data_IF_256848522549
#
_entry.id   IF_256848522549
#
_cell.length_a   1.000
_cell.length_b   1.000
_cell.length_c   1.000
_cell.angle_alpha   90.00
_cell.angle_beta   90.00
_cell.angle_gamma   90.00
#
_symmetry.space_group_name_H-M   'P 1'
#
loop_
_entity.id
_entity.type
_entity.pdbx_description
1 polymer ?
#
# COMPACT_ATOMS: atom_id res chain seq x y z
N UNK A 1 -59.02 9.87 -28.92
CA UNK A 1 -57.41 10.33 -28.58
C UNK A 1 -56.96 9.11 -27.54
N UNK A 2 -57.12 8.89 -26.78
CA UNK A 2 -56.76 8.04 -25.88
C UNK A 2 -55.90 6.97 -26.15
N UNK A 3 -56.02 5.94 -27.48
CA UNK A 3 -54.82 4.90 -27.43
C UNK A 3 -53.69 4.93 -27.26
N UNK A 4 -53.70 6.50 -28.06
CA UNK A 4 -52.00 6.84 -29.24
C UNK A 4 -51.20 7.60 -27.89
N UNK A 5 -52.12 7.68 -26.86
CA UNK A 5 -51.38 8.62 -25.68
C UNK A 5 -50.41 7.21 -24.52
N UNK A 6 -51.37 5.90 -24.75
CA UNK A 6 -51.25 4.85 -24.02
C UNK A 6 -50.16 4.10 -24.40
N UNK A 7 -50.37 3.94 -26.08
CA UNK A 7 -48.89 3.47 -26.77
C UNK A 7 -47.31 4.55 -26.48
N UNK A 8 -47.66 5.37 -26.74
CA UNK A 8 -46.85 6.63 -26.07
C UNK A 8 -46.25 6.36 -24.71
N UNK A 9 -46.99 6.12 -23.52
CA UNK A 9 -46.11 5.61 -22.25
C UNK A 9 -45.60 4.54 -22.25
N UNK A 10 -46.17 3.01 -22.90
CA UNK A 10 -45.79 2.28 -22.86
C UNK A 10 -44.75 2.11 -23.63
N UNK A 11 -44.36 2.71 -24.51
CA UNK A 11 -43.00 2.85 -25.66
C UNK A 11 -41.92 3.53 -24.63
N UNK A 12 -42.35 4.40 -24.13
CA UNK A 12 -41.17 5.23 -23.15
C UNK A 12 -40.95 4.12 -21.81
N UNK A 13 -41.67 3.81 -20.96
CA UNK A 13 -41.77 3.04 -20.03
C UNK A 13 -40.22 1.65 -20.72
N UNK A 14 -41.22 1.19 -21.90
CA UNK A 14 -40.07 0.06 -22.30
C UNK A 14 -38.22 0.81 -22.98
N UNK A 15 -38.56 1.84 -23.45
CA UNK A 15 -37.40 2.38 -23.32
C UNK A 15 -36.19 2.79 -22.22
N UNK A 16 -37.14 3.22 -21.33
CA UNK A 16 -36.65 3.17 -19.73
C UNK A 16 -36.38 2.27 -19.04
N UNK A 17 -36.98 1.02 -19.43
CA UNK A 17 -36.59 -0.28 -18.69
C UNK A 17 -35.35 -0.97 -19.28
N UNK A 18 -35.45 -0.88 -21.13
CA UNK A 18 -34.07 -0.97 -21.67
C UNK A 18 -32.45 -0.23 -21.37
N UNK A 19 -32.73 0.94 -21.25
CA UNK A 19 -31.46 2.01 -20.49
C UNK A 19 -31.39 1.33 -19.27
N UNK A 20 -32.55 1.21 -18.36
CA UNK A 20 -31.90 0.84 -16.96
C UNK A 20 -31.20 -0.73 -16.76
N UNK A 21 -31.64 -1.36 -17.85
CA UNK A 21 -30.98 -2.71 -18.14
C UNK A 21 -29.70 -2.80 -18.25
N UNK A 22 -29.50 -2.04 -19.62
CA UNK A 22 -27.69 -1.50 -20.35
C UNK A 22 -27.13 -1.07 -18.98
N UNK A 23 -27.76 -0.18 -18.29
CA UNK A 23 -26.90 0.54 -17.04
C UNK A 23 -26.40 -0.38 -16.27
N UNK A 24 -27.38 -1.73 -15.74
CA UNK A 24 -27.44 -2.35 -14.68
C UNK A 24 -26.38 -3.22 -15.45
N UNK A 25 -26.25 -3.52 -16.54
CA UNK A 25 -25.12 -4.85 -17.19
C UNK A 25 -24.08 -4.13 -17.27
N UNK A 26 -23.55 -3.14 -17.78
CA UNK A 26 -22.60 -2.32 -17.71
C UNK A 26 -22.01 -2.14 -16.58
N UNK A 27 -22.78 -1.34 -15.32
CA UNK A 27 -22.10 -1.73 -13.97
C UNK A 27 -21.76 -3.22 -13.60
N UNK A 28 -22.24 -4.03 -13.76
CA UNK A 28 -22.28 -5.70 -13.56
C UNK A 28 -20.87 -5.97 -14.05
N UNK A 29 -20.41 -5.56 -15.34
CA UNK A 29 -19.43 -6.04 -16.30
C UNK A 29 -18.37 -5.15 -15.35
N UNK A 30 -18.21 -3.83 -14.69
CA UNK A 30 -17.34 -3.08 -14.26
C UNK A 30 -16.95 -3.79 -12.73
N UNK A 31 -18.36 -4.14 -12.21
CA UNK A 31 -18.13 -4.98 -10.96
C UNK A 31 -17.34 -6.45 -10.77
N UNK A 32 -17.43 -7.07 -11.41
CA UNK A 32 -17.32 -8.92 -11.92
C UNK A 32 -15.10 -8.16 -11.69
N UNK A 33 -14.72 -9.25 -10.97
CA UNK A 33 -13.30 -9.53 -11.24
C UNK A 33 -13.15 -9.98 -12.47
N UNK A 34 -11.80 -9.84 -13.20
CA UNK A 34 -11.30 -9.54 -14.45
C UNK A 34 -10.74 -10.87 -14.18
N UNK A 35 -10.09 -11.60 -12.89
CA UNK A 35 -9.68 -12.94 -12.24
C UNK A 35 -10.23 -13.48 -11.48
N UNK A 36 -10.14 -14.71 -11.16
CA UNK A 36 -10.58 -15.48 -10.01
C UNK A 36 -9.48 -16.79 -10.27
N UNK A 37 -9.44 -17.25 -8.87
CA UNK A 37 -8.59 -18.10 -8.27
C UNK A 37 -9.22 -19.09 -7.49
N UNK A 38 -9.17 -20.52 -7.97
CA UNK A 38 -10.01 -21.91 -7.48
C UNK A 38 -8.72 -22.38 -7.11
N UNK A 39 -9.44 -23.51 -5.86
CA UNK A 39 -8.60 -24.92 -5.62
C UNK A 39 -8.93 -26.12 -6.79
N UNK A 40 -7.82 -26.88 -6.60
CA UNK A 40 -8.27 -28.19 -7.71
C UNK A 40 -9.26 -29.27 -6.99
N UNK A 41 -10.33 -28.75 -8.26
CA UNK A 41 -11.75 -29.57 -7.67
C UNK A 41 -12.74 -28.66 -7.04
N UNK A 42 -12.30 -27.61 -6.54
CA UNK A 42 -13.19 -26.51 -6.18
C UNK A 42 -14.17 -26.09 -7.50
N UNK A 43 -15.38 -25.66 -6.63
CA UNK A 43 -16.57 -25.34 -8.11
C UNK A 43 -16.47 -23.47 -7.59
N UNK A 44 -16.35 -22.82 -8.90
CA UNK A 44 -16.40 -21.25 -8.82
C UNK A 44 -18.24 -21.00 -7.97
N UNK A 45 -17.74 -20.20 -7.53
CA UNK A 45 -18.29 -19.27 -6.61
C UNK A 45 -17.91 -18.16 -6.58
N UNK A 46 -18.85 -17.09 -6.99
CA UNK A 46 -18.77 -15.59 -6.64
C UNK A 46 -19.83 -15.17 -5.46
N UNK A 47 -19.40 -15.21 -3.70
CA UNK A 47 -20.35 -14.88 -3.10
C UNK A 47 -20.76 -13.44 -2.98
N UNK A 48 -19.93 -12.50 -3.21
CA UNK A 48 -20.67 -11.22 -3.71
C UNK A 48 -21.13 -11.21 -5.11
N UNK A 49 -21.71 -12.12 -5.46
CA UNK A 49 -22.62 -11.97 -6.97
C UNK A 49 -22.88 -13.46 -6.55
N UNK A 50 -23.89 -13.95 -6.05
CA UNK A 50 -24.61 -15.55 -6.13
C UNK A 50 -25.45 -15.39 -6.80
N UNK A 51 -25.81 -14.72 -7.63
CA UNK A 51 -26.56 -14.80 -8.87
C UNK A 51 -25.89 -14.98 -10.32
N UNK A 52 -24.43 -14.69 -10.15
CA UNK A 52 -23.76 -14.85 -11.39
C UNK A 52 -22.93 -16.12 -11.22
N UNK A 53 -23.30 -16.60 -12.15
CA UNK A 53 -22.36 -18.47 -12.61
C UNK A 53 -22.05 -18.12 -13.44
N UNK A 54 -21.31 -19.27 -14.28
CA UNK A 54 -20.47 -19.79 -15.61
C UNK A 54 -21.92 -20.29 -16.57
N UNK A 55 -21.13 -19.58 -17.28
CA UNK A 55 -22.35 -19.90 -18.59
C UNK A 55 -22.53 -21.54 -19.00
N UNK A 56 -23.96 -21.61 -19.09
CA UNK A 56 -24.14 -23.47 -19.28
C UNK A 56 -24.33 -23.54 -20.36
N UNK A 57 -23.19 -24.72 -20.80
CA UNK A 57 -23.06 -24.81 -21.93
C UNK A 57 -21.70 -26.35 -22.40
N UNK A 58 -22.00 -26.72 -22.96
CA UNK A 58 -20.91 -27.82 -22.76
C UNK A 58 -19.22 -27.93 -22.77
N UNK A 59 -19.04 -25.98 -22.81
CA UNK A 59 -17.57 -25.75 -22.23
C UNK A 59 -17.39 -25.49 -20.95
N UNK A 60 -18.16 -25.01 -20.47
CA UNK A 60 -18.52 -24.50 -18.77
C UNK A 60 -18.54 -25.73 -17.87
N UNK A 61 -18.71 -26.80 -17.79
CA UNK A 61 -18.48 -27.40 -16.92
C UNK A 61 -17.15 -28.29 -16.67
N UNK A 62 -16.18 -27.96 -17.50
CA UNK A 62 -15.03 -29.07 -17.33
C UNK A 62 -13.79 -27.44 -16.50
N UNK A 63 -14.59 -26.18 -16.41
CA UNK A 63 -13.25 -25.57 -15.26
C UNK A 63 -14.40 -25.34 -14.13
N UNK A 64 -15.41 -25.73 -13.90
CA UNK A 64 -15.95 -26.22 -12.69
C UNK A 64 -15.41 -26.76 -11.71
N UNK A 65 -15.27 -28.11 -12.29
CA UNK A 65 -14.28 -29.12 -11.80
C UNK A 65 -13.09 -29.72 -12.05
N UNK A 66 -12.58 -28.24 -13.14
CA UNK A 66 -10.72 -28.79 -13.28
C UNK A 66 -10.21 -29.01 -12.20
N UNK A 67 -9.26 -30.54 -12.35
CA UNK A 67 -8.23 -30.39 -11.30
C UNK A 67 -6.88 -30.39 -11.35
N UNK A 68 -6.78 -29.48 -12.61
CA UNK A 68 -5.51 -29.63 -13.20
C UNK A 68 -5.41 -28.02 -13.06
N UNK A 69 -4.11 -28.00 -12.15
CA UNK A 69 -3.61 -26.65 -12.35
C UNK A 69 -3.30 -25.90 -13.75
N UNK A 70 -4.00 -24.61 -13.46
CA UNK A 70 -3.83 -23.85 -14.87
C UNK A 70 -4.57 -22.87 -15.00
N UNK A 71 -4.48 -22.09 -16.08
CA UNK A 71 -5.21 -21.01 -16.49
C UNK A 71 -6.08 -21.04 -17.49
N UNK A 72 -7.65 -20.90 -17.35
CA UNK A 72 -8.69 -21.25 -18.47
C UNK A 72 -9.42 -19.54 -18.48
N UNK A 73 -10.36 -19.77 -19.28
CA UNK A 73 -11.32 -18.27 -19.57
C UNK A 73 -12.66 -19.28 -19.69
N UNK A 74 -13.15 -18.52 -18.60
CA UNK A 74 -14.86 -18.57 -18.50
C UNK A 74 -15.86 -17.66 -18.58
N UNK A 75 -16.53 -17.85 -18.70
CA UNK A 75 -17.80 -16.72 -19.31
C UNK A 75 -18.79 -16.99 -17.78
N UNK A 76 -18.65 -15.55 -17.24
CA UNK A 76 -19.83 -15.73 -16.28
C UNK A 76 -21.43 -15.22 -16.82
N UNK A 77 -22.43 -15.54 -16.49
CA UNK A 77 -23.81 -15.36 -16.75
C UNK A 77 -24.44 -15.17 -16.36
N UNK A 78 -25.58 -14.42 -16.06
CA UNK A 78 -26.96 -13.71 -15.28
C UNK A 78 -27.87 -15.23 -14.79
N UNK A 79 -27.85 -15.67 -14.19
CA UNK A 79 -28.19 -16.82 -13.92
C UNK A 79 -27.77 -18.40 -14.58
N UNK A 80 -26.46 -18.22 -15.04
CA UNK A 80 -26.05 -19.24 -16.31
C UNK A 80 -26.63 -18.91 -17.75
N UNK A 81 -27.12 -18.26 -18.21
CA UNK A 81 -28.13 -17.84 -19.35
C UNK A 81 -27.22 -16.62 -19.90
N UNK A 82 -27.83 -15.42 -19.45
CA UNK A 82 -27.25 -14.05 -20.01
C UNK A 82 -25.65 -14.01 -19.81
N UNK A 83 -25.01 -14.10 -20.92
CA UNK A 83 -23.57 -14.21 -20.80
C UNK A 83 -22.97 -12.39 -20.60
N UNK A 84 -22.56 -12.12 -19.16
CA UNK A 84 -21.83 -10.55 -19.03
C UNK A 84 -20.49 -10.72 -19.12
N UNK A 85 -19.58 -11.54 -18.84
CA UNK A 85 -18.46 -11.11 -19.18
C UNK A 85 -17.50 -12.83 -18.77
N UNK A 86 -16.34 -12.29 -19.81
CA UNK A 86 -14.81 -13.68 -19.30
C UNK A 86 -14.03 -13.00 -18.70
N UNK A 87 -14.12 -14.01 -17.94
CA UNK A 87 -12.54 -13.95 -17.23
C UNK A 87 -11.67 -14.45 -17.14
N UNK A 88 -10.64 -14.99 -16.60
CA UNK A 88 -9.39 -16.10 -16.24
C UNK A 88 -9.87 -16.65 -14.75
N UNK A 89 -9.99 -17.78 -14.92
CA UNK A 89 -9.81 -18.41 -13.88
C UNK A 89 -8.75 -19.13 -13.57
N UNK A 90 -7.55 -19.10 -12.44
CA UNK A 90 -6.78 -19.65 -12.32
C UNK A 90 -6.64 -20.81 -11.32
N UNK A 91 -6.92 -22.27 -11.48
CA UNK A 91 -6.72 -23.25 -10.63
C UNK A 91 -5.69 -23.40 -10.03
N UNK A 92 -4.98 -23.10 -8.55
CA UNK A 92 -3.46 -23.22 -8.33
C UNK A 92 -4.50 -23.59 -6.46
N UNK A 93 -2.76 -24.04 -6.28
CA UNK A 93 -3.10 -24.83 -4.70
C UNK A 93 -3.39 -23.54 -3.53
N UNK A 94 -3.87 -23.41 -2.48
CA UNK A 94 -4.35 -21.94 -1.69
C UNK A 94 -2.86 -21.87 -0.91
N UNK A 95 -2.70 -21.08 -1.31
CA UNK A 95 -0.97 -20.56 -0.39
C UNK A 95 -1.62 -20.30 1.16
N UNK A 96 -0.22 -20.21 1.70
CA UNK A 96 -0.08 -20.46 3.01
C UNK A 96 1.01 -19.61 3.75
N UNK A 97 0.79 -19.20 4.37
CA UNK A 97 1.71 -18.25 5.04
C UNK A 97 1.68 -18.29 6.68
N UNK A 98 2.50 -17.33 7.00
CA UNK A 98 2.50 -16.97 9.01
C UNK A 98 2.11 -15.85 8.86
N UNK A 99 1.47 -15.96 9.81
CA UNK A 99 0.15 -13.88 9.75
C UNK A 99 0.88 -14.18 11.27
N UNK A 100 0.89 -12.22 11.34
CA UNK A 100 2.16 -11.88 12.49
C UNK A 100 1.32 -10.93 13.46
N UNK A 101 0.91 -9.46 12.58
CA UNK A 101 0.71 -8.79 13.80
C UNK A 101 1.40 -7.86 14.67
N UNK A 102 2.72 -8.36 14.29
CA UNK A 102 3.94 -7.70 15.04
C UNK A 102 4.47 -6.65 14.91
N UNK A 103 4.57 -5.94 15.58
CA UNK A 103 5.43 -4.64 15.22
C UNK A 103 6.50 -4.65 14.66
N UNK A 104 7.16 -3.59 13.64
CA UNK A 104 8.59 -3.98 13.47
C UNK A 104 9.00 -2.25 12.80
N UNK A 105 9.94 -1.65 13.25
CA UNK A 105 10.81 -0.79 12.58
C UNK A 105 10.99 -0.76 11.11
N UNK A 106 11.01 0.26 10.65
CA UNK A 106 11.74 0.22 9.45
C UNK A 106 12.87 1.78 9.57
N UNK A 107 13.46 1.37 8.33
CA UNK A 107 14.89 2.30 8.40
C UNK A 107 15.17 1.98 6.85
N UNK A 108 14.93 3.09 6.10
CA UNK A 108 14.56 3.13 4.44
C UNK A 108 15.77 4.49 4.15
N UNK A 109 17.16 4.17 3.11
CA UNK A 109 17.59 5.12 2.43
C UNK A 109 17.15 5.61 1.28
N UNK A 110 17.12 6.46 0.78
CA UNK A 110 16.44 7.65 -0.45
C UNK A 110 17.30 6.93 -1.49
N UNK A 111 17.35 6.93 -2.57
CA UNK A 111 18.29 7.19 -3.84
C UNK A 111 18.38 8.74 -4.23
N UNK A 112 19.46 9.90 -3.30
CA UNK A 112 19.78 11.20 -3.53
C UNK A 112 19.33 11.42 -1.98
N UNK A 113 19.31 12.81 -1.94
CA UNK A 113 18.61 13.97 -0.86
C UNK A 113 17.25 14.39 -1.72
N UNK A 114 16.57 14.15 -0.07
CA UNK A 114 15.00 14.87 -0.47
C UNK A 114 15.47 16.57 -0.31
N UNK A 115 14.70 17.21 -0.87
CA UNK A 115 14.47 18.67 0.03
C UNK A 115 13.18 19.00 0.77
N UNK A 116 13.30 18.76 1.99
CA UNK A 116 12.32 19.10 2.84
C UNK A 116 12.06 20.22 3.88
N UNK A 117 13.23 21.33 3.02
CA UNK A 117 12.61 22.68 3.82
C UNK A 117 13.57 23.89 2.95
N UNK A 118 13.64 25.00 3.41
CA UNK A 118 14.00 25.78 3.12
C UNK A 118 14.80 26.87 4.32
N UNK A 119 16.02 27.00 4.47
CA UNK A 119 16.13 28.38 5.54
C UNK A 119 17.33 29.34 4.42
N UNK A 120 17.11 30.00 5.15
CA UNK A 120 17.70 31.34 4.54
C UNK A 120 19.23 31.31 5.29
N UNK A 121 20.38 31.96 3.95
CA UNK A 121 21.96 31.74 4.84
C UNK A 121 21.97 32.71 5.25
N UNK A 122 22.75 32.84 6.21
CA UNK A 122 23.48 34.66 6.57
C UNK A 122 24.88 34.97 5.84
N UNK A 123 24.76 35.52 4.80
CA UNK A 123 25.81 36.36 4.24
C UNK A 123 26.17 37.81 5.16
N UNK A 124 27.72 38.38 4.46
CA UNK A 124 28.32 39.31 4.75
C UNK A 124 27.08 40.41 3.86
N UNK A 125 26.88 39.64 2.54
CA UNK A 125 25.62 40.89 2.29
C UNK A 125 23.96 40.97 2.80
N UNK A 126 23.59 39.66 3.50
CA UNK A 126 22.39 39.27 3.88
C UNK A 126 22.17 38.25 3.76
N UNK A 127 20.99 38.21 4.36
CA UNK A 127 20.37 36.45 4.22
C UNK A 127 20.13 36.09 2.60
N UNK A 128 20.46 35.25 2.21
CA UNK A 128 20.31 34.95 0.90
C UNK A 128 19.93 32.52 0.53
N UNK A 129 18.88 32.45 -0.16
CA UNK A 129 18.81 31.21 -0.16
C UNK A 129 19.57 30.83 -1.98
N UNK A 130 20.21 30.27 -1.98
CA UNK A 130 21.04 29.90 -3.37
C UNK A 130 20.12 28.65 -4.22
N UNK A 131 19.34 27.81 -3.28
CA UNK A 131 18.61 26.36 -3.76
C UNK A 131 17.59 26.95 -4.72
N UNK A 132 17.02 28.37 -3.31
CA UNK A 132 14.83 28.57 -4.17
C UNK A 132 15.60 29.62 -5.43
N UNK A 133 17.11 30.24 -5.44
CA UNK A 133 17.52 30.88 -6.19
C UNK A 133 17.55 29.96 -7.71
N UNK A 134 18.01 28.91 -7.76
CA UNK A 134 18.42 28.01 -8.28
C UNK A 134 17.29 27.55 -8.59
N UNK A 135 15.98 27.41 -8.32
CA UNK A 135 15.03 26.85 -9.02
C UNK A 135 14.52 25.58 -8.18
N UNK A 136 15.05 25.22 -7.35
CA UNK A 136 14.79 23.94 -6.74
C UNK A 136 13.70 24.31 -5.49
N UNK A 137 13.01 23.14 -5.28
CA UNK A 137 11.18 23.14 -4.37
C UNK A 137 11.46 21.86 -3.35
N UNK A 138 10.53 21.93 -2.59
CA UNK A 138 10.30 21.10 -1.91
C UNK A 138 9.72 19.81 -2.63
N UNK A 139 10.03 18.11 -2.60
CA UNK A 139 9.94 17.40 -2.52
C UNK A 139 10.80 17.20 -3.90
N UNK A 140 11.86 17.62 -4.16
CA UNK A 140 13.25 17.57 -5.20
C UNK A 140 13.95 16.88 -4.33
N UNK A 141 14.04 15.72 -5.42
CA UNK A 141 15.51 14.66 -4.99
C UNK A 141 16.72 14.95 -5.28
N UNK A 142 17.77 15.88 -4.98
CA UNK A 142 18.96 15.90 -5.34
C UNK A 142 19.98 14.70 -5.66
N UNK A 143 20.37 13.74 -6.51
CA UNK A 143 20.96 12.90 -6.82
C UNK A 143 22.61 13.13 -7.79
N UNK A 144 22.76 14.18 -7.82
CA UNK A 144 24.15 14.86 -7.63
C UNK A 144 24.41 15.87 -7.62
N UNK A 145 25.94 16.71 -7.26
CA UNK A 145 26.03 18.29 -7.28
C UNK A 145 27.56 17.64 -7.64
N UNK A 146 27.76 18.65 -8.81
CA UNK A 146 29.06 18.65 -9.73
C UNK A 146 29.25 17.20 -10.28
N UNK A 147 30.37 16.76 -9.18
CA UNK A 147 30.60 15.46 -9.65
C UNK A 147 30.22 14.41 -8.60
N UNK A 148 29.89 14.80 -7.22
CA UNK A 148 29.56 13.98 -5.95
C UNK A 148 27.72 13.08 -6.74
N UNK A 149 27.52 12.42 -6.32
CA UNK A 149 26.40 11.32 -6.15
C UNK A 149 26.33 11.54 -4.86
N UNK A 150 24.73 12.69 -4.59
CA UNK A 150 24.16 12.86 -3.33
C UNK A 150 23.72 11.31 -2.52
N UNK A 151 24.29 10.75 -2.62
CA UNK A 151 23.96 9.60 -1.54
C UNK A 151 23.48 9.84 -0.23
N UNK A 152 23.66 10.74 0.48
CA UNK A 152 23.59 11.20 1.97
C UNK A 152 23.44 12.49 2.16
N UNK A 153 23.35 13.37 3.21
CA UNK A 153 23.51 14.59 3.83
C UNK A 153 24.66 15.02 4.28
N UNK A 154 25.62 13.80 4.17
CA UNK A 154 27.29 14.27 3.94
C UNK A 154 27.46 14.54 3.03
N UNK A 155 27.62 13.78 1.45
CA UNK A 155 27.96 13.99 0.41
C UNK A 155 27.34 15.45 0.15
N UNK A 156 25.91 15.79 0.40
CA UNK A 156 25.71 16.93 -0.46
C UNK A 156 26.69 18.26 0.50
N UNK A 157 26.79 17.69 1.40
CA UNK A 157 27.79 18.90 2.45
C UNK A 157 28.79 19.13 1.94
N UNK A 158 29.66 18.34 1.71
CA UNK A 158 31.03 17.60 0.75
C UNK A 158 31.21 18.54 -0.57
N UNK A 159 30.21 17.98 -1.45
CA UNK A 159 29.96 18.78 -2.47
C UNK A 159 29.59 20.16 -2.47
N UNK A 160 28.96 20.78 -2.01
CA UNK A 160 28.88 21.62 -1.12
C UNK A 160 30.12 23.20 -0.94
N UNK A 161 30.99 22.20 0.17
CA UNK A 161 32.10 22.84 0.65
C UNK A 161 33.54 22.56 -0.88
N UNK A 162 33.21 21.70 -1.03
CA UNK A 162 34.15 21.53 -2.75
C UNK A 162 33.74 22.57 -3.39
N UNK A 163 32.80 23.01 -3.88
CA UNK A 163 32.26 24.19 -4.92
C UNK A 163 33.04 25.50 -4.25
N UNK A 164 33.49 25.54 -2.64
CA UNK A 164 34.05 27.20 -2.59
C UNK A 164 33.19 28.25 -3.19
N UNK A 165 31.92 28.20 -3.18
CA UNK A 165 31.23 29.72 -3.57
C UNK A 165 31.63 30.22 -5.23
N UNK A 166 31.74 28.71 -6.18
CA UNK A 166 31.47 28.89 -7.25
C UNK A 166 30.12 28.01 -8.04
N UNK A 167 29.69 28.13 -9.32
CA UNK A 167 28.48 27.66 -9.45
C UNK A 167 28.64 26.23 -9.86
N UNK A 168 27.64 25.51 -9.02
CA UNK A 168 27.84 23.92 -9.57
C UNK A 168 26.80 23.49 -10.03
N UNK A 169 26.70 22.32 -11.10
CA UNK A 169 25.46 21.89 -11.75
C UNK A 169 24.97 21.31 -10.62
N UNK A 170 23.76 20.85 -10.51
CA UNK A 170 23.33 20.50 -9.83
C UNK A 170 21.94 19.55 -10.63
N UNK A 171 21.75 17.88 -10.13
CA UNK A 171 20.86 17.20 -10.98
C UNK A 171 19.83 16.36 -10.01
N UNK A 172 18.72 17.05 -10.29
CA UNK A 172 17.48 16.25 -9.17
C UNK A 172 16.51 15.56 -10.20
N UNK A 173 15.68 15.08 -9.50
CA UNK A 173 14.40 14.31 -9.64
C UNK A 173 13.51 15.05 -9.41
N UNK A 174 12.14 15.43 -10.14
CA UNK A 174 10.70 15.66 -9.97
C UNK A 174 10.08 15.21 -10.42
N UNK A 175 8.73 14.77 -9.84
CA UNK A 175 7.77 14.15 -10.29
C UNK A 175 8.41 12.98 -11.42
N UNK A 176 9.84 11.93 -10.50
CA UNK A 176 9.64 10.96 -11.62
C UNK A 176 10.44 11.43 -12.83
N UNK A 177 10.83 12.67 -13.42
CA UNK A 177 11.53 13.29 -14.13
C UNK A 177 13.18 13.81 -13.32
N UNK A 178 14.02 13.35 -14.34
CA UNK A 178 15.61 13.83 -14.10
C UNK A 178 15.37 15.75 -14.62
N UNK A 179 16.14 16.63 -14.12
CA UNK A 179 16.34 17.84 -14.12
C UNK A 179 17.74 18.22 -13.45
N UNK A 180 17.88 19.26 -14.37
CA UNK A 180 19.67 20.02 -13.77
C UNK A 180 19.31 21.43 -14.12
N UNK A 181 20.34 21.97 -12.44
CA UNK A 181 20.16 23.57 -12.67
C UNK A 181 21.63 23.82 -12.18
N UNK A 182 21.96 24.94 -12.08
CA UNK A 182 23.06 25.71 -11.54
C UNK A 182 22.93 26.48 -10.41
N UNK A 183 23.41 26.18 -9.40
CA UNK A 183 23.50 26.55 -8.18
C UNK A 183 24.79 27.07 -7.61
N UNK A 184 25.06 28.25 -7.07
CA UNK A 184 26.20 28.96 -6.18
C UNK A 184 26.21 29.11 -4.95
N UNK A 185 26.47 28.00 -3.83
CA UNK A 185 26.70 28.09 -2.38
C UNK A 185 27.23 29.53 -2.18
N UNK A 186 26.53 29.77 -0.76
CA UNK A 186 27.17 30.68 -0.25
C UNK A 186 27.88 30.65 0.97
N UNK A 187 28.48 31.40 1.45
CA UNK A 187 29.14 31.41 3.08
C UNK A 187 28.26 31.57 4.04
N UNK A 188 28.17 30.92 4.97
CA UNK A 188 27.24 30.91 6.18
C UNK A 188 28.62 31.39 7.18
N UNK A 189 27.95 32.86 7.52
CA UNK A 189 29.09 33.68 8.54
C UNK A 189 28.72 32.96 10.03
N UNK A 190 27.60 32.23 9.92
CA UNK A 190 27.42 31.86 11.46
C UNK A 190 28.23 30.63 11.56
N UNK A 191 27.87 29.17 10.63
CA UNK A 191 28.59 28.11 11.11
C UNK A 191 29.98 28.03 10.32
N UNK A 192 30.36 29.02 9.15
CA UNK A 192 31.35 28.67 9.02
C UNK A 192 31.58 27.98 7.30
N UNK A 193 30.74 27.99 6.75
CA UNK A 193 30.67 26.68 5.76
C UNK A 193 29.92 27.31 4.48
N UNK A 194 30.20 26.31 3.63
CA UNK A 194 29.25 26.73 2.44
C UNK A 194 28.27 25.97 2.65
N UNK A 195 27.19 26.67 1.85
CA UNK A 195 25.37 26.60 2.24
C UNK A 195 24.61 26.64 0.95
N UNK A 196 23.66 26.09 0.80
CA UNK A 196 22.95 26.30 -0.47
C UNK A 196 21.82 27.16 -0.12
N UNK A 197 20.81 26.15 1.20
CA UNK A 197 20.14 27.33 2.08
C UNK A 197 18.91 26.06 2.05
N UNK A 198 19.20 25.16 2.11
CA UNK A 198 18.31 23.82 1.76
C UNK A 198 18.34 22.87 2.85
N UNK A 199 17.23 22.25 3.34
CA UNK A 199 17.00 20.81 4.45
C UNK A 199 17.27 19.86 3.44
N UNK A 200 18.15 18.61 3.44
CA UNK A 200 17.77 18.21 3.24
C UNK A 200 17.75 16.36 4.30
N UNK A 201 17.19 15.37 3.34
CA UNK A 201 16.70 14.04 3.80
C UNK A 201 17.47 13.08 3.35
N UNK A 202 18.18 12.57 3.92
CA UNK A 202 18.30 10.49 2.81
C UNK A 202 17.93 9.50 3.93
N UNK A 203 17.14 9.94 4.67
CA UNK A 203 16.54 8.58 5.18
C UNK A 203 15.51 8.99 6.04
N UNK A 204 14.70 7.79 6.26
CA UNK A 204 13.32 7.87 6.87
C UNK A 204 13.14 6.32 7.45
N UNK A 205 12.94 6.75 9.09
CA UNK A 205 12.54 5.59 10.17
C UNK A 205 11.15 5.87 10.38
N UNK A 206 10.66 4.85 10.64
CA UNK A 206 8.95 4.38 11.21
C UNK A 206 8.96 3.05 11.94
N UNK A 207 7.02 3.16 12.50
CA UNK A 207 7.08 1.94 12.39
C UNK A 207 5.69 1.77 12.10
N UNK A 208 5.56 0.25 12.03
CA UNK A 208 4.83 -0.53 11.11
C UNK A 208 4.39 -1.85 11.86
N UNK A 209 3.59 -2.75 10.72
CA UNK A 209 2.94 -3.78 11.16
C UNK A 209 3.39 -5.12 10.43
N UNK A 210 4.06 -5.80 10.53
CA UNK A 210 3.89 -7.21 9.91
C UNK A 210 2.86 -7.69 9.67
N UNK A 211 2.52 -7.83 8.43
CA UNK A 211 1.09 -8.56 7.94
C UNK A 211 1.42 -10.01 7.99
N UNK A 212 2.57 -11.07 6.93
CA UNK A 212 3.18 -12.15 6.90
C UNK A 212 4.10 -12.36 6.85
N UNK A 213 4.32 -13.47 6.89
CA UNK A 213 5.98 -14.19 6.40
C UNK A 213 5.61 -15.46 5.99
N UNK A 214 6.47 -15.55 4.11
CA UNK A 214 5.80 -16.99 3.81
C UNK A 214 7.68 -17.89 3.66
N UNK A 215 7.41 -18.38 4.83
CA UNK A 215 8.77 -19.24 5.31
C UNK A 215 9.27 -20.00 4.13
N UNK A 216 8.52 -20.20 3.25
CA UNK A 216 9.57 -21.33 1.80
C UNK A 216 10.13 -20.46 1.30
N UNK A 217 9.60 -19.06 1.03
CA UNK A 217 10.05 -17.82 -0.14
C UNK A 217 10.82 -16.86 0.40
N UNK A 218 10.94 -17.29 2.15
CA UNK A 218 11.93 -16.13 2.88
C UNK A 218 11.71 -15.00 2.71
N UNK A 219 10.44 -14.56 1.93
CA UNK A 219 9.90 -13.04 2.34
C UNK A 219 8.87 -12.82 3.08
N UNK A 220 8.44 -11.27 3.06
CA UNK A 220 7.65 -10.38 4.33
C UNK A 220 6.47 -9.89 3.43
N UNK A 221 5.66 -9.68 4.26
CA UNK A 221 5.09 -8.20 3.70
C UNK A 221 4.40 -7.50 5.07
N UNK A 222 4.34 -6.31 4.67
CA UNK A 222 4.07 -5.08 5.56
C UNK A 222 3.10 -3.93 4.91
N UNK A 223 2.58 -3.05 6.00
CA UNK A 223 2.34 -2.23 6.10
C UNK A 223 0.61 -1.67 4.77
N UNK A 224 0.71 -2.55 3.98
CA UNK A 224 -0.39 -1.89 2.90
C UNK A 224 -0.25 -0.76 2.04
N UNK A 225 0.64 -0.35 2.07
CA UNK A 225 1.17 1.13 1.50
C UNK A 225 2.29 1.48 0.98
N UNK A 226 2.71 2.31 0.40
CA UNK A 226 4.17 2.56 0.84
C UNK A 226 4.85 3.48 1.71
N UNK A 227 5.74 3.66 1.77
CA UNK A 227 6.05 4.50 2.77
C UNK A 227 6.87 5.84 2.15
N UNK A 228 5.82 7.17 2.49
CA UNK A 228 6.04 8.39 2.28
C UNK A 228 6.69 9.12 3.09
N UNK A 229 8.17 10.14 2.58
CA UNK A 229 8.09 11.34 3.69
C UNK A 229 7.02 12.02 4.26
N UNK A 230 7.26 12.36 5.87
CA UNK A 230 6.22 13.25 6.07
C UNK A 230 6.04 14.48 5.84
N UNK A 231 7.28 15.29 5.35
CA UNK A 231 6.95 16.44 5.18
C UNK A 231 6.44 16.76 3.65
N UNK A 232 6.78 15.81 2.58
CA UNK A 232 6.50 15.86 1.67
C UNK A 232 5.00 15.16 0.81
N UNK A 233 4.81 13.82 1.31
CA UNK A 233 4.07 13.43 1.09
C UNK A 233 4.35 12.23 -0.15
N UNK A 234 5.89 12.46 -0.23
CA UNK A 234 6.25 11.73 -1.66
C UNK A 234 6.70 10.35 -1.00
N UNK A 235 6.39 9.08 -1.82
CA UNK A 235 6.73 8.05 -1.83
C UNK A 235 8.54 8.32 -1.50
N UNK A 236 9.03 7.62 -0.38
CA UNK A 236 10.18 7.26 -0.65
C UNK A 236 10.59 6.68 -1.96
N UNK A 237 11.88 6.29 -2.48
CA UNK A 237 12.40 6.16 -3.60
C UNK A 237 13.41 5.25 -2.94
N UNK A 238 13.22 3.85 -2.75
CA UNK A 238 14.12 2.83 -1.91
C UNK A 238 15.29 2.78 -2.77
N UNK A 239 17.09 3.26 -2.36
CA UNK A 239 17.90 2.81 -2.22
C UNK A 239 18.21 1.54 -1.34
N UNK A 240 17.69 1.23 -0.11
CA UNK A 240 18.29 0.31 0.48
C UNK A 240 17.31 0.33 1.62
N UNK A 241 16.95 -0.54 2.50
CA UNK A 241 15.70 -0.46 3.40
C UNK A 241 16.29 -1.60 3.88
N UNK A 242 15.95 -1.39 5.66
CA UNK A 242 15.98 -2.76 6.68
C UNK A 242 14.82 -3.27 7.57
N UNK A 243 14.27 -3.58 8.10
CA UNK A 243 13.64 -3.68 8.97
C UNK A 243 14.19 -4.20 10.43
N UNK A 244 13.68 -3.65 10.72
CA UNK A 244 14.37 -3.60 12.39
C UNK A 244 13.57 -4.33 13.72
N UNK A 245 13.97 -4.93 14.84
CA UNK A 245 12.91 -5.70 16.03
C UNK A 245 12.09 -3.93 16.67
N UNK A 246 11.24 -3.96 16.73
CA UNK A 246 10.34 -2.97 17.63
C UNK A 246 9.37 -3.02 18.52
N UNK A 247 9.16 -2.76 19.53
CA UNK A 247 7.86 -2.73 20.59
C UNK A 247 7.20 -1.05 20.81
N UNK A 248 6.13 -1.33 21.29
CA UNK A 248 4.90 -0.45 21.09
C UNK A 248 5.09 0.30 22.22
N UNK A 249 5.36 1.50 22.56
CA UNK A 249 5.69 2.29 24.11
C UNK A 249 4.45 2.94 24.51
N UNK A 250 3.65 3.22 23.37
CA UNK A 250 2.51 3.79 23.68
C UNK A 250 1.88 4.24 22.42
N UNK A 251 0.17 5.19 22.61
CA UNK A 251 -0.31 5.38 21.59
C UNK A 251 -0.93 6.52 22.08
N UNK A 252 -0.99 7.56 20.69
CA UNK A 252 -1.85 9.01 20.64
C UNK A 252 -3.08 8.68 20.45
N UNK A 253 -3.98 8.53 20.86
CA UNK A 253 -5.72 8.07 20.27
C UNK A 253 -5.75 8.91 19.07
N UNK A 254 -6.83 8.81 18.07
CA UNK A 254 -7.31 9.25 17.04
C UNK A 254 -8.78 9.74 17.41
N UNK A 255 -9.00 11.00 16.53
CA UNK A 255 -10.02 11.68 16.47
C UNK A 255 -10.18 11.95 15.41
N UNK A 256 -11.65 12.61 14.83
CA UNK A 256 -11.77 13.21 14.03
C UNK A 256 -11.22 14.14 13.87
N UNK A 257 -10.14 14.30 12.03
CA UNK A 257 -9.69 15.18 11.92
C UNK A 257 -7.98 15.11 12.28
N UNK A 258 -7.82 14.11 13.20
CA UNK A 258 -6.29 14.12 13.49
C UNK A 258 -6.26 12.81 13.84
N UNK A 259 -5.69 12.04 13.00
CA UNK A 259 -5.12 10.29 13.08
C UNK A 259 -4.30 10.57 14.22
N UNK A 260 -4.58 9.21 15.07
CA UNK A 260 -3.62 9.31 16.44
C UNK A 260 -2.29 8.24 15.87
N UNK A 261 -1.36 7.74 16.36
CA UNK A 261 -0.39 7.02 16.42
C UNK A 261 0.62 6.16 17.43
N UNK A 262 0.89 5.05 16.95
CA UNK A 262 1.41 4.12 17.71
C UNK A 262 2.68 4.85 18.10
N UNK A 263 3.65 5.15 19.08
CA UNK A 263 4.96 5.08 19.42
C UNK A 263 5.78 3.94 19.67
N UNK A 264 6.63 3.75 19.05
CA UNK A 264 7.52 2.93 18.99
C UNK A 264 8.84 2.61 19.17
N UNK A 265 9.55 2.07 19.96
CA UNK A 265 11.27 2.19 20.24
C UNK A 265 11.58 0.66 19.49
N UNK A 266 12.92 0.59 18.97
CA UNK A 266 13.80 -0.08 18.42
C UNK A 266 14.23 -0.90 19.05
N UNK A 267 14.03 -1.85 19.55
CA UNK A 267 14.72 -3.40 20.34
C UNK A 267 16.45 -3.11 20.31
N UNK A 268 17.01 -3.09 19.01
CA UNK A 268 17.95 -3.03 18.17
C UNK A 268 18.08 -2.43 17.03
N UNK A 269 19.05 -2.21 16.92
CA UNK A 269 20.27 -1.87 15.00
C UNK A 269 19.98 -2.77 14.07
N UNK A 270 20.30 -4.04 14.85
CA UNK A 270 20.50 -5.37 13.87
C UNK A 270 18.90 -5.28 13.11
N UNK A 271 19.33 -5.56 11.98
CA UNK A 271 18.49 -6.17 10.75
C UNK A 271 17.92 -7.36 10.67
N UNK A 272 16.67 -7.49 10.61
CA UNK A 272 15.67 -8.77 10.78
C UNK A 272 15.86 -8.84 9.66
N UNK A 273 15.89 -7.82 8.53
CA UNK A 273 14.86 -8.41 7.30
C UNK A 273 15.36 -6.82 6.54
N UNK A 274 15.37 -7.09 4.89
CA UNK A 274 15.80 -6.43 3.67
C UNK A 274 14.43 -5.77 3.11
N UNK A 275 14.37 -4.67 2.71
CA UNK A 275 13.16 -3.82 2.17
C UNK A 275 13.79 -4.16 0.73
N UNK A 276 13.30 -4.39 0.03
CA UNK A 276 13.33 -5.14 -1.34
C UNK A 276 12.26 -4.26 -2.49
N UNK A 277 11.10 -4.14 -2.18
CA UNK A 277 9.91 -3.01 -2.42
C UNK A 277 9.51 -2.29 -1.77
N UNK A 278 9.16 -0.93 -1.80
CA UNK A 278 8.35 0.03 -1.30
C UNK A 278 7.38 0.58 -2.66
N UNK A 279 6.00 -0.17 -2.13
CA UNK A 279 5.22 -0.30 -3.58
C UNK A 279 3.73 0.37 -3.13
N UNK A 280 3.34 0.97 -4.12
CA UNK A 280 2.02 1.04 -3.69
C UNK A 280 0.98 0.18 -2.58
N UNK A 281 1.34 -1.23 -2.67
CA UNK A 281 0.26 -2.31 -2.30
C UNK A 281 1.25 -2.37 -0.89
N UNK A 282 2.15 -1.94 -0.21
CA UNK A 282 3.00 -1.95 0.61
C UNK A 282 4.57 -2.24 0.82
N UNK A 283 4.88 -2.87 1.59
CA UNK A 283 6.37 -2.51 2.01
C UNK A 283 7.21 -4.40 2.23
N UNK A 284 7.55 -4.78 0.89
CA UNK A 284 8.20 -6.47 0.56
C UNK A 284 9.87 -6.56 0.83
N UNK A 285 10.11 -7.61 1.47
CA UNK A 285 11.84 -7.90 1.47
C UNK A 285 11.73 -9.02 1.60
N UNK A 286 13.13 -9.25 1.85
CA UNK A 286 13.45 -11.14 2.27
C UNK A 286 13.88 -11.24 3.85
N UNK A 287 13.42 -11.91 4.74
CA UNK A 287 14.10 -12.13 5.85
C UNK A 287 14.37 -13.62 5.77
N UNK A 288 15.43 -13.91 7.31
CA UNK A 288 15.65 -15.29 7.56
C UNK A 288 15.12 -15.50 9.10
N UNK A 289 15.02 -14.10 9.54
CA UNK A 289 14.40 -14.14 11.26
C UNK A 289 13.17 -14.91 11.54
N UNK A 290 12.81 -15.72 12.34
CA UNK A 290 11.69 -16.45 12.36
C UNK A 290 10.40 -15.44 13.26
N UNK A 291 9.56 -15.15 12.99
CA UNK A 291 8.36 -14.55 13.60
C UNK A 291 7.73 -15.02 13.87
N UNK A 292 7.38 -14.98 15.13
CA UNK A 292 6.07 -15.48 16.06
C UNK A 292 4.76 -14.99 15.32
N UNK A 293 3.91 -16.18 14.59
CA UNK A 293 2.54 -16.02 13.88
C UNK A 293 2.25 -17.72 14.18
N UNK A 294 1.22 -17.33 13.43
CA UNK A 294 0.13 -18.68 13.19
C UNK A 294 0.18 -18.77 11.57
N UNK A 295 -0.35 -20.41 11.25
CA UNK A 295 -0.16 -20.30 9.76
C UNK A 295 -1.12 -20.30 9.40
N UNK A 296 -1.88 -19.84 8.46
CA UNK A 296 -3.39 -19.54 7.96
C UNK A 296 -3.16 -19.52 6.19
N UNK A 297 -4.01 -20.19 5.57
CA UNK A 297 -4.82 -19.69 4.19
C UNK A 297 -4.83 -18.65 4.17
N UNK A 298 -4.21 -18.08 2.94
CA UNK A 298 -4.77 -16.50 2.12
C UNK A 298 -6.31 -17.07 1.68
N UNK A 299 -7.12 -16.09 1.71
CA UNK A 299 -8.55 -16.18 0.93
C UNK A 299 -7.97 -15.87 -0.40
N UNK A 300 -8.54 -16.41 -1.12
CA UNK A 300 -8.96 -15.97 -2.76
C UNK A 300 -9.75 -14.24 -2.64
N UNK A 301 -9.35 -13.37 -3.44
CA UNK A 301 -9.48 -11.68 -3.57
C UNK A 301 -11.52 -12.03 -3.38
N UNK A 302 -12.26 -13.28 -4.83
CA UNK A 302 -13.44 -13.43 -4.54
C UNK A 302 -14.20 -13.87 -3.50
N UNK A 303 -13.38 -14.15 -2.41
CA UNK A 303 -14.34 -15.12 -1.48
C UNK A 303 -14.50 -13.70 -0.06
N UNK A 304 -13.34 -13.06 0.04
CA UNK A 304 -14.04 -11.64 1.04
C UNK A 304 -14.96 -11.21 0.82
N UNK A 305 -15.91 -11.38 2.04
CA UNK A 305 -17.10 -10.69 1.84
C UNK A 305 -17.22 -9.34 2.95
N UNK A 306 -18.38 -9.09 2.78
CA UNK A 306 -18.82 -7.70 3.68
C UNK A 306 -19.11 -9.08 5.01
N UNK A 307 -18.99 -8.05 6.41
CA UNK A 307 -19.45 -9.21 7.35
C UNK A 307 -18.53 -8.91 8.67
N UNK A 308 -18.93 -9.62 9.80
CA UNK A 308 -17.61 -9.41 10.96
C UNK A 308 -16.47 -10.25 10.32
N UNK A 309 -15.28 -9.74 10.60
CA UNK A 309 -13.92 -9.86 10.51
C UNK A 309 -13.10 -9.33 12.09
N UNK A 310 -11.92 -10.05 12.16
CA UNK A 310 -10.82 -9.61 12.95
C UNK A 310 -9.43 -8.63 12.25
N UNK A 311 -8.99 -7.95 13.10
CA UNK A 311 -7.67 -7.53 12.90
C UNK A 311 -7.05 -8.04 14.39
N UNK A 312 -5.42 -8.45 13.47
CA UNK A 312 -4.45 -8.43 14.62
C UNK A 312 -3.33 -7.50 15.42
N UNK A 313 -3.24 -7.15 16.23
CA UNK A 313 -2.55 -5.37 16.16
C UNK A 313 -1.90 -5.42 17.15
N UNK A 314 -0.85 -4.65 17.67
CA UNK A 314 0.13 -4.75 18.41
C UNK A 314 -0.39 -3.20 18.69
N UNK A 315 -0.90 -3.20 20.06
CA UNK A 315 -0.77 -1.53 20.27
C UNK A 315 -0.06 -1.30 21.71
N UNK A 316 0.53 -2.65 22.30
CA UNK A 316 1.11 -1.98 23.32
C UNK A 316 2.54 -3.30 23.55
N UNK A 317 3.43 -3.45 23.41
CA UNK A 317 4.70 -4.22 23.64
C UNK A 317 4.88 -4.53 22.30
N UNK A 318 5.22 -6.32 22.39
CA UNK A 318 5.53 -6.49 20.91
C UNK A 318 4.23 -7.47 20.26
N UNK A 319 3.42 -8.08 21.44
CA UNK A 319 2.36 -9.02 21.43
C UNK A 319 0.71 -8.55 20.21
N UNK A 320 1.15 -9.36 19.46
CA UNK A 320 -0.17 -8.76 18.88
C UNK A 320 -1.62 -9.77 19.75
N UNK A 321 -2.46 -8.83 19.49
CA UNK A 321 -4.29 -9.21 19.94
C UNK A 321 -5.04 -9.22 18.38
N UNK A 322 -5.81 -10.10 19.30
CA UNK A 322 -7.22 -10.26 18.12
C UNK A 322 -7.87 -8.83 18.35
N UNK A 323 -8.99 -7.86 17.71
CA UNK A 323 -9.54 -7.47 17.69
C UNK A 323 -10.65 -6.95 16.69
N UNK A 324 -12.15 -7.03 17.12
CA UNK A 324 -13.18 -7.15 16.21
C UNK A 324 -13.18 -6.32 15.30
N UNK A 325 -14.01 -6.38 14.08
CA UNK A 325 -14.03 -5.56 12.88
C UNK A 325 -15.30 -5.84 12.16
N UNK A 326 -16.00 -5.06 11.31
CA UNK A 326 -16.59 -4.99 10.43
C UNK A 326 -15.89 -4.76 9.34
N UNK A 327 -16.07 -5.47 7.90
CA UNK A 327 -16.00 -5.13 6.79
C UNK A 327 -16.99 -4.79 6.02
N UNK A 328 -17.15 -3.39 5.96
CA UNK A 328 -18.60 -2.72 5.33
C UNK A 328 -18.67 -2.90 4.14
N UNK A 329 -17.55 -2.94 3.16
CA UNK A 329 -17.62 -2.81 1.71
C UNK A 329 -16.36 -3.36 1.44
N UNK A 330 -16.99 -4.42 0.15
CA UNK A 330 -16.06 -4.88 -0.88
C UNK A 330 -15.89 -4.61 -2.23
N UNK A 331 -14.65 -4.70 -2.75
CA UNK A 331 -14.71 -3.62 -4.01
C UNK A 331 -13.03 -3.90 -4.70
N UNK A 332 -13.25 -3.96 -5.93
CA UNK A 332 -12.27 -4.62 -6.76
C UNK A 332 -11.99 -3.13 -7.76
N UNK A 333 -12.48 -2.29 -7.82
CA UNK A 333 -11.96 -1.49 -8.37
C UNK A 333 -11.09 -0.51 -8.20
N UNK A 334 -10.43 -0.26 -6.82
CA UNK A 334 -9.09 0.47 -6.56
C UNK A 334 -8.24 -1.00 -6.27
N UNK A 335 -7.43 -1.46 -6.88
CA UNK A 335 -6.26 -2.04 -6.13
C UNK A 335 -5.88 -2.01 -4.82
N UNK A 336 -5.90 -0.59 -4.20
CA UNK A 336 -5.31 -0.07 -3.08
C UNK A 336 -5.95 -0.10 -1.89
N UNK A 337 -7.15 -0.28 -2.12
CA UNK A 337 -8.07 0.22 -1.59
C UNK A 337 -9.77 -1.33 -1.38
N UNK A 338 -9.41 -1.96 -1.28
CA UNK A 338 -10.31 -3.03 -1.57
C UNK A 338 -11.44 -3.25 -0.61
N UNK A 339 -11.10 -2.71 0.87
CA UNK A 339 -11.74 -2.32 1.63
C UNK A 339 -12.41 -1.50 2.20
N UNK A 340 -13.65 -1.24 2.91
CA UNK A 340 -14.10 0.02 4.08
C UNK A 340 -13.81 -1.18 5.21
N UNK A 341 -13.54 -0.78 6.15
CA UNK A 341 -13.11 -1.25 7.39
C UNK A 341 -14.28 -0.54 8.69
N UNK A 342 -14.49 -1.23 9.49
CA UNK A 342 -14.90 -0.44 10.87
C UNK A 342 -14.58 -1.02 12.31
N UNK A 343 -13.83 -0.45 12.62
CA UNK A 343 -13.29 -1.32 14.45
C UNK A 343 -14.52 -1.07 15.26
N UNK A 344 -15.16 -2.29 15.33
CA UNK A 344 -16.25 -2.80 16.25
C UNK A 344 -15.88 -3.11 17.94
N UNK A 345 -14.42 -3.42 17.78
CA UNK A 345 -14.33 -3.82 19.15
C UNK A 345 -13.69 -2.81 20.43
N UNK A 346 -14.55 -2.86 21.82
CA UNK A 346 -14.66 -1.55 22.65
C UNK A 346 -13.36 -1.52 23.22
N UNK A 347 -12.18 -2.25 23.37
CA UNK A 347 -10.97 -2.02 24.11
C UNK A 347 -9.83 -1.23 22.88
N UNK A 348 -9.99 -1.84 21.76
CA UNK A 348 -9.10 -1.12 20.77
C UNK A 348 -9.91 0.33 20.79
N UNK A 349 -11.05 0.63 20.71
CA UNK A 349 -11.80 1.99 20.64
C UNK A 349 -11.70 2.56 21.65
N UNK A 350 -11.41 2.08 23.06
CA UNK A 350 -10.80 2.98 24.34
C UNK A 350 -9.89 2.94 24.46
N UNK A 351 -8.38 2.39 23.37
CA UNK A 351 -6.54 2.88 23.92
C UNK A 351 -6.84 3.72 22.90
N UNK A 352 -7.04 3.59 21.46
CA UNK A 352 -6.59 3.99 20.41
C UNK A 352 -7.60 5.05 19.40
N UNK A 353 -8.83 4.93 19.65
CA UNK A 353 -10.14 5.75 19.02
C UNK A 353 -10.77 4.92 17.58
N UNK A 354 -9.73 4.02 17.63
CA UNK A 354 -10.01 3.38 15.91
C UNK A 354 -8.67 2.63 15.55
N UNK A 355 -8.55 2.92 14.06
CA UNK A 355 -7.46 2.82 13.40
C UNK A 355 -6.07 4.32 13.28
N UNK A 356 -5.09 3.78 13.78
CA UNK A 356 -3.99 4.82 14.04
C UNK A 356 -2.52 4.31 13.31
N UNK A 357 -1.87 5.20 13.14
CA UNK A 357 -0.83 5.28 12.26
C UNK A 357 0.08 4.10 13.10
N UNK A 358 0.81 3.28 12.34
CA UNK A 358 1.41 2.19 12.87
C UNK A 358 0.99 1.36 13.02
N UNK A 359 -0.88 1.16 13.26
CA UNK A 359 -1.34 -0.08 12.68
C UNK A 359 -1.64 -0.56 10.99
N UNK A 360 -0.73 0.32 10.00
CA UNK A 360 -0.59 -0.29 8.87
C UNK A 360 -0.26 -1.57 8.68
N UNK A 361 -0.62 -2.20 8.02
CA UNK A 361 0.12 -3.94 7.74
C UNK A 361 -0.80 -4.86 8.61
N UNK A 362 -1.72 -4.59 9.96
CA UNK A 362 -2.60 -5.31 11.02
C UNK A 362 -3.26 -6.29 9.97
N UNK A 363 -2.93 -7.57 10.35
CA UNK A 363 -3.86 -8.82 9.13
C UNK A 363 -5.27 -8.91 9.72
N UNK A 364 -5.71 -8.94 8.44
CA UNK A 364 -7.58 -8.91 8.68
C UNK A 364 -8.10 -10.61 8.63
N UNK A 365 -8.54 -11.36 9.62
CA UNK A 365 -8.77 -12.62 9.08
C UNK A 365 -10.40 -12.32 9.48
N UNK A 366 -10.74 -13.20 8.15
CA UNK A 366 -12.16 -13.81 8.16
C UNK A 366 -12.60 -15.32 7.89
N UNK A 367 -13.05 -15.58 8.90
CA UNK A 367 -13.48 -17.15 8.44
C UNK A 367 -12.22 -17.92 8.95
N UNK A 368 -11.52 -17.59 9.44
CA UNK A 368 -9.66 -18.23 10.19
C UNK A 368 -9.11 -17.97 8.68
N UNK A 369 -9.32 -17.26 7.62
CA UNK A 369 -8.70 -17.18 6.22
C UNK A 369 -7.67 -15.70 6.61
N UNK A 370 -6.78 -15.54 6.32
CA UNK A 370 -5.81 -14.05 5.78
C UNK A 370 -6.33 -13.77 4.93
N UNK A 371 -7.20 -12.69 4.79
CA UNK A 371 -7.74 -12.12 3.46
C UNK A 371 -7.52 -10.81 3.41
N UNK A 372 -6.83 -9.96 4.04
CA UNK A 372 -5.60 -8.43 4.00
C UNK A 372 -5.27 -7.93 4.73
N UNK A 373 -4.95 -6.99 4.74
CA UNK A 373 -3.95 -6.07 5.54
C UNK A 373 -4.86 -4.68 5.95
N UNK A 374 -4.67 -4.34 7.19
CA UNK A 374 -4.92 -2.61 7.27
C UNK A 374 -4.48 -1.70 6.60
N UNK A 375 -4.96 -0.94 5.75
CA UNK A 375 -3.56 0.31 4.76
C UNK A 375 -3.59 1.62 5.43
N UNK A 376 -4.76 2.77 5.46
CA UNK A 376 -5.06 3.69 5.74
C UNK A 376 -6.22 4.12 6.85
N UNK A 377 -6.21 4.92 7.83
CA UNK A 377 -7.36 5.39 8.69
C UNK A 377 -8.13 6.58 7.54
N UNK A 378 -9.43 6.46 7.74
CA UNK A 378 -10.13 7.68 7.83
C UNK A 378 -9.66 8.86 8.15
N UNK A 379 -9.40 9.84 7.89
CA UNK A 379 -9.26 10.61 9.15
C UNK A 379 -10.30 11.46 9.35
N UNK A 380 -11.56 11.73 8.65
CA UNK A 380 -12.78 12.50 9.69
C UNK A 380 -13.35 11.05 10.58
N UNK A 381 -13.35 9.93 10.67
CA UNK A 381 -13.59 8.87 11.43
C UNK A 381 -12.55 7.92 11.44
N UNK A 382 -11.87 7.75 12.53
CA UNK A 382 -10.85 7.00 12.92
C UNK A 382 -11.26 5.59 13.32
N UNK A 383 -12.52 5.55 13.51
CA UNK A 383 -13.10 4.45 13.89
C UNK A 383 -13.09 3.22 12.23
N UNK A 384 -13.17 3.66 11.22
CA UNK A 384 -12.90 3.50 9.81
C UNK A 384 -11.85 3.73 9.00
N UNK A 385 -11.47 2.46 8.33
CA UNK A 385 -10.22 2.62 7.56
C UNK A 385 -10.52 1.80 6.30
N UNK A 386 -9.32 1.79 5.78
CA UNK A 386 -8.94 0.83 4.36
C UNK A 386 -8.42 -0.53 4.62
N UNK A 387 -8.79 -1.06 3.60
CA UNK A 387 -7.75 -2.32 3.62
C UNK A 387 -7.40 -3.19 2.19
N UNK A 388 -6.26 -3.81 1.93
CA UNK A 388 -6.08 -4.07 1.00
C UNK A 388 -5.81 -5.81 1.21
N UNK A 389 -6.49 -6.90 0.11
CA UNK A 389 -6.55 -8.16 -0.69
C UNK A 389 -5.00 -8.76 0.34
N UNK A 390 -4.85 -9.66 0.62
CA UNK A 390 -4.03 -10.46 0.93
C UNK A 390 -3.70 -11.06 -0.41
N UNK A 391 -4.06 -11.48 -1.58
CA UNK A 391 -3.38 -12.29 -2.68
C UNK A 391 -2.77 -10.81 -3.40
N UNK A 392 -3.05 -9.88 -3.33
CA UNK A 392 -2.50 -8.97 -3.94
C UNK A 392 -1.25 -8.64 -3.12
N UNK A 393 -1.18 -8.80 -1.86
CA UNK A 393 -0.05 -8.57 -0.83
C UNK A 393 0.79 -9.95 -1.56
N UNK A 394 0.48 -11.10 -1.24
CA UNK A 394 1.39 -11.81 -1.84
C UNK A 394 2.03 -12.16 -3.24
N UNK A 395 1.73 -11.42 -4.22
CA UNK A 395 1.99 -11.48 -5.50
C UNK A 395 2.84 -10.29 -5.90
N UNK A 396 3.18 -9.47 -4.66
CA UNK A 396 3.93 -8.66 -4.54
C UNK A 396 5.34 -8.97 -3.82
N UNK A 397 4.72 -9.88 -2.56
CA UNK A 397 5.87 -10.92 -2.16
C UNK A 397 7.06 -11.66 -2.84
N UNK A 398 6.10 -12.46 -3.53
CA UNK A 398 6.99 -12.90 -4.94
C UNK A 398 7.16 -12.47 -5.71
N UNK A 399 7.40 -10.99 -6.01
CA UNK A 399 7.85 -10.48 -6.46
C UNK A 399 9.31 -10.10 -6.32
N UNK A 400 8.90 -9.39 -4.96
CA UNK A 400 10.42 -9.09 -4.22
C UNK A 400 11.42 -10.70 -3.77
N UNK A 401 10.97 -12.00 -3.82
CA UNK A 401 11.78 -13.05 -3.40
C UNK A 401 12.72 -12.97 -5.14
N UNK A 402 12.42 -12.89 -6.63
CA UNK A 402 12.32 -12.91 -7.41
C UNK A 402 13.40 -11.75 -7.93
N UNK A 403 13.75 -10.80 -7.15
CA UNK A 403 14.83 -9.56 -7.40
C UNK A 403 15.73 -10.12 -6.61
N UNK A 404 15.56 -10.47 -5.15
CA UNK A 404 17.38 -11.26 -4.65
C UNK A 404 18.14 -12.23 -5.27
N UNK A 405 16.90 -13.30 -6.62
CA UNK A 405 17.45 -14.18 -6.98
C UNK A 405 18.70 -13.40 -8.33
N UNK A 406 18.31 -12.34 -9.16
CA UNK A 406 18.96 -11.80 -9.87
C UNK A 406 20.32 -10.44 -9.51
N UNK A 407 20.27 -10.14 -8.36
CA UNK A 407 21.06 -9.64 -7.65
C UNK A 407 22.30 -10.96 -6.98
#
# INVERSE_FOLDING_TARGET
MHRAGLVRLVRMGLVYLLVAAAAALGWLWHALPGEICLEPGQTLQLPRFAWVEPLRGRGSRNVASTRAVGSYQVTLALGGWLPVRTIRAVVTERPTVTVCGTPFGVKMFSEGALVVGFSDVNTAAGPENPAKAAGLRLGDRVIRIGSTATEDNDAVKQALEAAQGSAVEVVYVRSGEQRQTSLTPVWDASSAQWRAGMWVRDSSAGVGTMTFVDRQLGVFAGLGHPISDSDTGESVALRSGEIVPCEITGCSAGTAGSPGELKGHFLSAHAIGTIRINGENGVYGTTRTHFSGQLREIAFAQEVVTGPAEIWATIEGETPRAYRIQIERVSDADPRRNMILRVTDPALLAKTGGIVQGMSGSPILQNGRLVGAVTHVLVNDPTRGYGIFAQTMLEQAQQAAKTDHAA
#
